data_IF_590484478763
#
_entry.id   IF_590484478763
#
_cell.length_a   1.000
_cell.length_b   1.000
_cell.length_c   1.000
_cell.angle_alpha   90.00
_cell.angle_beta   90.00
_cell.angle_gamma   90.00
#
_symmetry.space_group_name_H-M   'P 1'
#
loop_
_entity.id
_entity.type
_entity.pdbx_description
1 polymer ?
#
# COMPACT_ATOMS: atom_id res chain seq x y z
N UNK A 1 -26.50 -47.76 59.76
CA UNK A 1 -24.83 -47.47 60.47
C UNK A 1 -24.43 -46.64 59.10
N UNK A 2 -24.46 -45.45 59.59
CA UNK A 2 -23.97 -44.07 58.58
C UNK A 2 -22.34 -43.93 58.87
N UNK A 3 -21.48 -44.22 58.03
CA UNK A 3 -19.78 -44.20 57.47
C UNK A 3 -19.96 -42.11 58.22
N UNK A 4 -18.83 -42.07 58.47
CA UNK A 4 -18.38 -40.80 59.13
C UNK A 4 -17.82 -40.28 57.78
N UNK A 5 -17.61 -39.25 57.51
CA UNK A 5 -17.00 -38.21 56.40
C UNK A 5 -15.42 -38.07 56.51
N UNK A 6 -14.55 -38.55 55.66
CA UNK A 6 -13.30 -38.14 55.44
C UNK A 6 -13.02 -36.57 55.58
N UNK A 7 -11.53 -36.00 56.25
CA UNK A 7 -11.86 -34.91 56.34
C UNK A 7 -10.74 -34.08 54.79
N UNK A 8 -11.37 -32.70 54.00
CA UNK A 8 -10.28 -32.61 52.92
C UNK A 8 -9.35 -31.96 53.15
N UNK A 9 -8.62 -31.97 52.01
CA UNK A 9 -7.17 -31.81 52.07
C UNK A 9 -7.24 -30.18 52.14
N UNK A 10 -6.32 -30.04 53.24
CA UNK A 10 -5.68 -28.22 53.35
C UNK A 10 -5.12 -27.91 51.84
N UNK A 11 -5.96 -26.79 51.42
CA UNK A 11 -5.10 -25.91 50.71
C UNK A 11 -4.04 -25.29 50.69
N UNK A 12 -3.14 -25.93 50.36
CA UNK A 12 -1.77 -25.30 50.11
C UNK A 12 -1.65 -24.02 49.59
N UNK A 13 -0.98 -23.19 50.99
CA UNK A 13 -0.84 -21.78 50.17
C UNK A 13 0.21 -21.64 49.24
N UNK A 14 -0.27 -20.88 48.06
CA UNK A 14 0.13 -20.13 46.98
C UNK A 14 1.36 -19.69 47.40
N UNK A 15 3.04 -20.34 47.37
CA UNK A 15 4.56 -19.27 47.25
C UNK A 15 3.89 -18.16 47.05
N UNK A 16 3.65 -16.85 47.42
CA UNK A 16 3.85 -15.40 46.10
C UNK A 16 5.44 -15.50 45.59
N UNK A 17 5.28 -15.78 44.19
CA UNK A 17 5.76 -15.61 43.17
C UNK A 17 6.83 -14.35 43.48
N UNK A 18 8.14 -14.55 43.91
CA UNK A 18 9.27 -13.48 43.88
C UNK A 18 8.77 -12.66 42.63
N UNK A 19 8.63 -11.59 42.20
CA UNK A 19 8.68 -10.62 40.89
C UNK A 19 10.41 -10.50 41.47
N UNK A 20 10.76 -10.56 39.89
CA UNK A 20 12.22 -10.82 39.55
C UNK A 20 12.14 -9.32 39.42
N UNK A 21 14.07 -8.90 40.41
CA UNK A 21 14.52 -7.40 40.29
C UNK A 21 14.07 -6.89 38.57
N UNK A 22 13.97 -5.39 38.77
CA UNK A 22 13.49 -5.06 37.31
C UNK A 22 14.36 -4.84 36.15
N UNK A 23 14.21 -5.88 35.17
CA UNK A 23 15.36 -5.97 34.36
C UNK A 23 16.21 -4.27 33.86
N UNK A 24 17.34 -4.53 33.89
CA UNK A 24 17.86 -2.99 33.35
C UNK A 24 17.11 -2.65 31.76
N UNK A 25 17.10 -1.65 31.57
CA UNK A 25 16.37 -1.39 30.39
C UNK A 25 17.16 -0.48 29.49
N UNK A 26 18.05 -1.01 29.10
CA UNK A 26 19.24 -0.67 27.86
C UNK A 26 18.85 0.67 27.23
N UNK A 27 17.32 0.33 26.41
CA UNK A 27 16.78 1.50 25.80
C UNK A 27 16.78 2.67 26.09
N UNK A 28 16.69 3.07 27.38
CA UNK A 28 16.15 4.45 27.86
C UNK A 28 17.27 4.85 28.46
N UNK A 29 18.61 4.28 28.31
CA UNK A 29 20.00 4.80 28.69
C UNK A 29 20.26 6.07 27.51
N UNK A 30 20.64 6.79 28.62
CA UNK A 30 21.60 7.98 27.36
C UNK A 30 22.26 7.48 26.22
N UNK A 31 22.05 8.17 24.85
CA UNK A 31 23.12 7.82 24.18
C UNK A 31 23.64 9.54 23.91
N UNK A 32 25.75 9.42 23.83
CA UNK A 32 26.47 10.06 24.11
C UNK A 32 26.89 10.44 22.37
N UNK A 33 26.32 10.18 21.48
CA UNK A 33 27.11 10.20 20.24
C UNK A 33 26.25 11.45 19.60
N UNK A 34 24.82 11.93 20.31
CA UNK A 34 24.49 13.16 19.80
C UNK A 34 23.86 13.30 18.51
N UNK A 35 23.32 12.01 18.23
CA UNK A 35 23.00 12.17 16.86
C UNK A 35 21.52 11.35 16.68
N UNK A 36 20.39 12.47 15.88
CA UNK A 36 19.50 12.19 16.06
C UNK A 36 19.05 10.75 15.37
N UNK A 37 17.78 10.30 15.42
CA UNK A 37 17.61 9.40 14.46
C UNK A 37 16.27 9.73 13.48
N UNK A 38 16.01 9.55 12.41
CA UNK A 38 14.70 10.15 11.62
C UNK A 38 13.96 9.09 11.48
N UNK A 39 13.73 8.01 11.33
CA UNK A 39 13.07 7.17 11.18
C UNK A 39 13.66 5.53 12.34
N UNK A 40 12.80 5.06 13.04
CA UNK A 40 13.23 4.13 13.98
C UNK A 40 11.68 3.09 14.52
N UNK A 41 11.49 1.86 14.10
CA UNK A 41 10.41 1.43 14.18
C UNK A 41 10.69 -0.03 13.27
N UNK A 42 9.42 -0.86 13.67
CA UNK A 42 9.23 -2.20 12.70
C UNK A 42 8.77 -2.28 11.54
N UNK A 43 9.01 -2.85 10.65
CA UNK A 43 8.55 -3.26 9.14
C UNK A 43 8.23 -4.65 8.90
N UNK A 44 7.66 -4.43 7.72
CA UNK A 44 7.10 -6.32 7.22
C UNK A 44 6.42 -6.87 8.01
N UNK A 45 5.77 -6.08 9.18
CA UNK A 45 4.53 -6.62 10.07
C UNK A 45 3.40 -7.06 8.60
N UNK A 46 2.87 -8.19 8.75
CA UNK A 46 1.43 -8.94 8.28
C UNK A 46 0.53 -8.24 8.90
N UNK A 47 -0.56 -7.89 8.38
CA UNK A 47 -1.90 -7.25 9.77
C UNK A 47 -3.26 -6.98 8.57
N UNK A 48 -4.09 -7.70 9.03
CA UNK A 48 -5.36 -7.95 8.77
C UNK A 48 -6.01 -6.09 8.34
N UNK A 49 -6.16 -5.83 7.41
CA UNK A 49 -7.10 -4.40 7.13
C UNK A 49 -8.10 -4.11 6.54
N UNK A 50 -9.41 -3.25 6.83
CA UNK A 50 -10.48 -2.94 5.88
C UNK A 50 -10.09 -2.23 4.93
N UNK A 51 -10.06 -1.89 3.49
CA UNK A 51 -10.26 -0.56 2.68
C UNK A 51 -11.45 -0.20 2.29
N UNK A 52 -11.93 1.01 1.96
CA UNK A 52 -12.99 1.59 1.15
C UNK A 52 -13.09 1.24 0.03
N UNK A 53 -13.88 0.48 -0.33
CA UNK A 53 -15.15 -0.04 -1.87
C UNK A 53 -16.01 0.73 -2.32
N UNK A 54 -15.61 1.24 -3.55
CA UNK A 54 -16.87 1.62 -4.41
C UNK A 54 -18.07 0.97 -4.56
N UNK A 55 -17.55 0.31 -4.53
CA UNK A 55 -19.11 -1.15 -5.34
C UNK A 55 -19.08 -1.62 -4.03
N UNK A 56 -18.30 -2.50 -3.01
CA UNK A 56 -18.99 -3.10 -2.02
C UNK A 56 -19.06 -2.65 -0.48
N UNK A 57 -18.27 -1.32 -0.41
CA UNK A 57 -18.44 -0.52 0.75
C UNK A 57 -17.21 -0.67 1.68
N UNK A 58 -17.05 -1.99 1.33
CA UNK A 58 -15.64 -2.33 2.23
C UNK A 58 -15.11 -3.38 1.58
N UNK A 59 -13.69 -3.73 1.41
CA UNK A 59 -12.79 -4.98 1.01
C UNK A 59 -11.85 -5.45 2.53
N UNK A 60 -11.70 -6.27 2.69
CA UNK A 60 -11.17 -7.07 3.36
C UNK A 60 -9.83 -7.61 2.90
N UNK A 61 -8.38 -6.81 3.31
CA UNK A 61 -7.33 -7.67 2.69
C UNK A 61 -6.07 -7.42 3.73
N UNK A 62 -4.94 -8.58 3.43
CA UNK A 62 -3.41 -8.03 4.11
C UNK A 62 -2.65 -6.88 3.59
N UNK A 63 -2.49 -5.86 4.66
CA UNK A 63 -1.32 -4.97 4.11
C UNK A 63 -0.01 -5.73 5.12
N UNK A 64 1.05 -5.20 4.31
CA UNK A 64 2.49 -5.02 5.03
C UNK A 64 2.86 -3.71 5.58
N UNK A 65 2.77 -3.71 6.68
CA UNK A 65 3.02 -2.62 7.46
C UNK A 65 4.24 -2.29 7.87
N UNK A 66 4.59 -0.93 7.95
CA UNK A 66 6.28 -0.25 8.67
C UNK A 66 5.45 0.62 9.59
N UNK A 67 5.62 1.03 10.50
CA UNK A 67 5.72 2.32 11.30
C UNK A 67 7.02 2.79 12.13
N UNK A 68 6.92 3.96 12.42
CA UNK A 68 8.01 4.96 12.75
C UNK A 68 7.97 6.02 13.54
N UNK A 69 8.65 5.86 14.81
CA UNK A 69 8.86 7.52 15.08
C UNK A 69 10.31 7.97 14.55
N UNK A 70 10.44 9.34 15.00
CA UNK A 70 11.83 9.64 15.66
C UNK A 70 12.39 9.57 16.57
N UNK A 71 13.54 9.59 16.52
CA UNK A 71 14.32 9.67 18.17
C UNK A 71 15.19 10.48 18.30
N UNK A 72 14.81 11.17 19.27
CA UNK A 72 15.71 12.00 19.81
C UNK A 72 17.35 11.59 20.19
N UNK A 73 17.73 12.85 20.18
CA UNK A 73 19.63 12.59 20.04
C UNK A 73 19.81 11.63 21.63
N UNK A 74 18.81 12.48 22.47
CA UNK A 74 19.33 11.89 23.89
C UNK A 74 19.15 10.65 24.21
N UNK A 75 18.11 9.67 23.27
CA UNK A 75 17.67 8.37 23.70
C UNK A 75 18.54 7.35 22.74
N UNK A 76 18.70 6.33 23.65
CA UNK A 76 20.06 5.22 22.61
C UNK A 76 18.92 4.46 22.31
N UNK A 77 17.62 4.51 22.35
CA UNK A 77 16.96 3.26 21.53
C UNK A 77 15.13 3.57 21.93
N UNK A 78 14.39 2.71 21.46
CA UNK A 78 12.99 2.82 21.55
C UNK A 78 12.65 1.22 21.63
N UNK A 79 11.54 0.64 22.33
CA UNK A 79 10.61 -0.17 22.30
C UNK A 79 10.01 -1.02 21.17
N UNK A 80 10.37 -1.60 20.29
CA UNK A 80 10.02 -2.45 19.23
C UNK A 80 8.42 -3.05 19.74
N UNK A 81 8.54 -3.38 20.42
CA UNK A 81 6.82 -4.19 21.51
C UNK A 81 5.63 -3.20 21.08
N UNK A 82 6.01 -2.11 21.45
CA UNK A 82 5.15 -0.60 21.43
C UNK A 82 4.53 -0.17 20.83
N UNK A 83 5.06 -0.55 19.61
CA UNK A 83 4.48 -0.22 18.04
C UNK A 83 3.22 -1.33 18.03
N UNK A 84 3.41 -2.83 18.36
CA UNK A 84 2.52 -3.61 18.21
C UNK A 84 1.27 -3.40 19.03
N UNK A 85 1.81 -3.17 20.49
CA UNK A 85 0.85 -2.40 21.37
C UNK A 85 0.06 -1.58 20.89
N UNK A 86 0.34 -0.56 19.80
CA UNK A 86 -0.20 0.73 19.51
C UNK A 86 -0.98 0.29 18.01
N UNK A 87 -0.97 -1.05 17.76
CA UNK A 87 -1.85 -1.50 16.39
C UNK A 87 -2.51 -2.20 16.79
N UNK A 88 -2.46 -3.05 18.05
CA UNK A 88 -3.75 -3.80 18.41
C UNK A 88 -4.30 -3.09 19.42
N UNK A 89 -4.28 -1.89 20.06
CA UNK A 89 -5.03 -1.13 20.71
C UNK A 89 -6.22 -0.53 19.70
N UNK A 90 -5.81 -0.39 18.49
CA UNK A 90 -7.03 -0.23 17.20
C UNK A 90 -7.97 -1.74 16.63
N UNK A 91 -7.66 -3.07 17.52
CA UNK A 91 -8.77 -4.15 17.09
C UNK A 91 -7.96 -4.48 16.36
N UNK A 92 -7.97 -6.14 15.92
CA UNK A 92 -7.35 -7.45 15.27
C UNK A 92 -7.39 -6.83 13.40
N UNK A 93 -8.31 -6.13 13.29
CA UNK A 93 -8.36 -5.29 11.92
C UNK A 93 -8.08 -3.29 11.69
N UNK A 94 -7.26 -3.38 10.90
CA UNK A 94 -7.33 -1.79 11.33
C UNK A 94 -8.08 -1.27 9.71
N UNK A 95 -8.82 -0.67 10.08
CA UNK A 95 -9.60 0.65 9.57
C UNK A 95 -8.87 1.34 8.50
N UNK A 96 -8.55 1.79 7.83
CA UNK A 96 -8.23 3.07 6.65
C UNK A 96 -8.59 4.58 7.50
N UNK A 97 -9.48 4.65 8.07
CA UNK A 97 -9.92 6.02 8.15
C UNK A 97 -9.39 5.96 9.84
N UNK A 98 -8.75 4.68 10.67
CA UNK A 98 -8.00 4.78 11.74
C UNK A 98 -6.36 5.68 11.78
N UNK A 99 -5.55 5.72 10.59
CA UNK A 99 -4.23 5.87 10.13
C UNK A 99 -3.96 7.03 11.29
N UNK A 100 -4.66 8.18 10.88
CA UNK A 100 -4.26 9.55 11.71
C UNK A 100 -4.23 9.18 13.18
N UNK A 101 -5.59 7.98 13.71
CA UNK A 101 -5.44 7.97 15.05
C UNK A 101 -4.43 7.06 15.59
N UNK A 102 -3.96 5.83 14.98
CA UNK A 102 -2.68 5.74 14.80
C UNK A 102 -1.33 6.16 14.90
N UNK A 103 -1.61 7.32 13.94
CA UNK A 103 0.10 7.88 13.83
C UNK A 103 -0.08 8.98 15.34
N UNK A 104 -1.18 9.53 15.60
CA UNK A 104 -1.00 10.52 17.06
C UNK A 104 -0.78 9.41 18.37
N UNK A 105 -1.73 8.15 18.16
CA UNK A 105 -0.89 6.87 19.34
C UNK A 105 0.66 6.54 19.47
N UNK A 106 0.54 6.67 18.17
CA UNK A 106 2.77 5.81 18.16
C UNK A 106 3.28 7.65 18.64
N UNK A 107 3.05 8.75 18.24
CA UNK A 107 3.20 10.10 18.82
C UNK A 107 3.33 9.97 19.96
N UNK A 108 2.22 9.64 20.95
CA UNK A 108 2.04 9.91 22.31
C UNK A 108 2.83 8.56 22.75
N UNK A 109 2.86 7.69 22.10
CA UNK A 109 3.36 6.15 22.74
C UNK A 109 5.12 6.90 23.12
N UNK A 110 5.80 7.06 22.58
CA UNK A 110 6.79 7.28 22.27
C UNK A 110 7.71 8.53 22.50
N UNK A 111 6.49 9.65 22.95
CA UNK A 111 6.95 10.91 22.63
C UNK A 111 7.89 11.62 21.90
N UNK A 112 7.29 11.15 20.46
CA UNK A 112 7.51 11.39 19.21
C UNK A 112 7.46 12.66 18.69
N UNK A 113 7.77 13.77 17.90
CA UNK A 113 7.60 14.64 17.67
C UNK A 113 6.66 14.13 16.06
N UNK A 114 7.35 12.94 15.02
CA UNK A 114 7.00 12.97 14.20
C UNK A 114 6.67 11.22 14.11
N UNK A 115 5.72 10.41 13.25
CA UNK A 115 5.49 9.15 13.35
C UNK A 115 4.97 9.35 11.85
N UNK A 116 5.16 7.87 11.25
CA UNK A 116 5.42 7.78 10.24
C UNK A 116 4.18 5.91 10.03
N UNK A 117 3.28 5.82 8.76
CA UNK A 117 2.74 4.95 8.54
C UNK A 117 2.97 4.08 7.38
N UNK A 118 3.46 3.33 7.00
CA UNK A 118 3.35 2.44 5.26
C UNK A 118 2.52 1.43 5.58
N UNK A 119 1.56 1.18 4.64
CA UNK A 119 0.68 0.32 4.27
C UNK A 119 0.46 0.08 2.87
N UNK A 120 1.14 -1.31 2.44
CA UNK A 120 1.01 -1.69 1.14
C UNK A 120 0.33 -2.96 1.72
N UNK A 121 -0.85 -3.52 0.36
CA UNK A 121 -1.62 -4.20 -0.11
C UNK A 121 -1.92 -4.49 -0.99
N UNK A 122 -2.70 -5.66 -1.48
CA UNK A 122 -3.18 -6.35 -2.97
C UNK A 122 -4.87 -5.51 -2.65
N UNK A 123 -5.49 -4.94 -3.65
CA UNK A 123 -6.67 -4.48 -4.09
C UNK A 123 -7.24 -5.08 -4.91
N UNK A 124 -8.77 -5.55 -4.61
CA UNK A 124 -9.19 -6.01 -5.72
C UNK A 124 -10.10 -5.72 -6.42
N UNK A 125 -10.62 -5.70 -7.59
CA UNK A 125 -11.56 -5.09 -8.43
C UNK A 125 -11.97 -6.69 -9.44
N UNK A 126 -13.76 -6.35 -9.44
CA UNK A 126 -14.11 -7.19 -10.98
C UNK A 126 -14.04 -6.75 -12.17
N UNK A 127 -13.46 -7.20 -13.04
CA UNK A 127 -13.32 -6.56 -14.09
C UNK A 127 -14.19 -7.77 -14.94
N UNK A 128 -15.04 -7.23 -16.45
CA UNK A 128 -15.66 -7.49 -17.41
C UNK A 128 -14.81 -8.12 -18.72
N UNK A 129 -15.25 -8.88 -19.17
CA UNK A 129 -14.75 -8.87 -20.16
C UNK A 129 -15.39 -8.11 -21.40
N UNK A 130 -14.63 -7.44 -23.09
CA UNK A 130 -15.03 -6.51 -23.39
C UNK A 130 -16.49 -7.02 -24.34
N UNK A 131 -16.66 -8.51 -25.02
CA UNK A 131 -17.35 -8.44 -25.94
C UNK A 131 -18.34 -9.72 -24.75
N UNK A 132 -17.75 -10.68 -24.36
CA UNK A 132 -18.32 -11.83 -23.44
C UNK A 132 -19.27 -11.98 -22.29
N UNK A 133 -18.42 -10.54 -21.77
CA UNK A 133 -19.18 -9.72 -20.36
C UNK A 133 -18.80 -10.78 -18.89
N UNK A 134 -17.88 -11.48 -19.09
CA UNK A 134 -17.13 -12.76 -18.05
C UNK A 134 -16.63 -11.48 -17.22
N UNK A 135 -17.25 -12.46 -15.56
CA UNK A 135 -16.12 -11.29 -15.09
C UNK A 135 -15.16 -12.53 -14.65
N UNK A 136 -14.19 -11.36 -13.88
CA UNK A 136 -12.94 -12.16 -13.13
C UNK A 136 -12.62 -10.97 -12.19
N UNK A 137 -11.93 -11.46 -11.34
CA UNK A 137 -11.01 -10.76 -10.15
C UNK A 137 -9.90 -10.37 -10.98
N UNK A 138 -9.39 -9.21 -10.77
CA UNK A 138 -8.09 -8.73 -11.16
C UNK A 138 -7.17 -7.98 -9.43
N UNK A 139 -6.02 -8.02 -9.73
CA UNK A 139 -5.64 -7.89 -8.35
C UNK A 139 -4.31 -6.76 -8.81
N UNK A 140 -4.35 -5.12 -7.67
CA UNK A 140 -3.65 -3.99 -8.16
C UNK A 140 -2.77 -4.18 -7.29
N UNK A 141 -2.10 -3.85 -6.67
CA UNK A 141 -1.20 -3.00 -5.47
C UNK A 141 -1.64 -1.54 -5.25
N UNK A 142 -1.81 -1.11 -3.97
CA UNK A 142 -2.39 -0.26 -3.56
C UNK A 142 -1.10 0.18 -2.27
N UNK A 143 -1.08 1.30 -2.05
CA UNK A 143 -0.36 1.74 -1.02
C UNK A 143 -0.71 3.16 -0.45
N UNK A 144 -0.43 3.46 0.99
CA UNK A 144 -0.91 4.20 1.82
C UNK A 144 0.52 4.75 2.82
N UNK A 145 1.34 5.60 2.11
CA UNK A 145 2.55 6.27 2.89
C UNK A 145 1.54 7.42 3.89
N UNK A 146 1.60 7.64 5.16
CA UNK A 146 1.46 8.74 6.47
C UNK A 146 2.23 9.16 7.04
N UNK A 147 2.53 10.17 7.18
CA UNK A 147 3.39 10.93 8.19
C UNK A 147 2.34 11.98 8.92
N UNK A 148 2.77 11.78 10.23
CA UNK A 148 2.11 13.16 11.36
C UNK A 148 3.36 13.77 11.35
N UNK A 149 3.40 15.23 11.60
CA UNK A 149 4.29 15.95 12.13
C UNK A 149 3.76 17.19 12.98
N UNK A 150 3.75 17.16 14.69
CA UNK A 150 2.42 17.55 15.43
C UNK A 150 1.61 17.38 15.28
N UNK A 151 0.75 18.02 14.69
CA UNK A 151 -0.90 18.22 14.10
C UNK A 151 -0.76 18.17 12.23
N UNK A 152 0.17 18.25 11.95
CA UNK A 152 -0.10 17.94 10.24
C UNK A 152 -0.27 16.50 9.65
N UNK A 153 -0.83 16.07 9.28
CA UNK A 153 -0.78 15.08 7.98
C UNK A 153 -0.49 15.10 6.84
N UNK A 154 0.55 14.63 6.38
CA UNK A 154 0.93 14.12 5.18
C UNK A 154 0.66 12.62 4.71
N UNK A 155 -0.52 12.89 3.68
CA UNK A 155 -0.94 11.38 3.50
C UNK A 155 -0.95 11.14 1.39
N UNK A 156 0.06 10.28 1.11
CA UNK A 156 -0.01 10.21 0.07
C UNK A 156 -0.45 8.43 -0.55
N UNK A 157 -1.29 8.55 -1.10
CA UNK A 157 -2.06 7.04 -1.87
C UNK A 157 -0.68 6.85 -2.96
N UNK A 158 -0.53 5.82 -3.20
CA UNK A 158 0.01 5.03 -4.42
C UNK A 158 -1.02 3.69 -4.52
N UNK A 159 -1.18 3.76 -6.12
CA UNK A 159 -1.44 2.95 -6.79
C UNK A 159 -0.70 2.06 -7.62
N UNK A 160 -0.52 1.05 -7.95
CA UNK A 160 0.02 0.14 -9.33
C UNK A 160 -0.81 -0.37 -10.03
N UNK A 161 -1.09 -0.58 -11.03
CA UNK A 161 -1.43 -1.13 -11.98
C UNK A 161 -0.25 -1.81 -13.46
N UNK A 162 -1.17 -3.06 -13.72
CA UNK A 162 -0.19 -3.41 -15.20
C UNK A 162 -1.21 -3.09 -16.97
N UNK A 163 -0.38 -2.38 -17.60
CA UNK A 163 -1.46 -2.22 -18.76
C UNK A 163 -0.94 -3.28 -20.19
N UNK A 164 -0.97 -3.20 -21.14
CA UNK A 164 -0.51 -3.55 -22.59
C UNK A 164 -0.31 -2.23 -23.20
N UNK A 165 0.91 -2.29 -23.54
CA UNK A 165 1.47 -1.14 -24.79
C UNK A 165 2.22 -1.56 -25.80
N UNK A 166 1.78 -1.08 -26.97
CA UNK A 166 2.18 -1.65 -28.37
C UNK A 166 3.15 0.22 -28.71
N UNK A 167 3.86 -0.32 -29.51
CA UNK A 167 4.82 0.29 -29.93
C UNK A 167 4.53 0.82 -30.99
N UNK A 168 4.21 2.77 -30.67
CA UNK A 168 4.22 3.33 -32.38
C UNK A 168 5.06 3.04 -33.21
N UNK A 169 6.34 3.14 -33.02
CA UNK A 169 7.45 3.32 -34.32
C UNK A 169 7.07 1.85 -34.50
N UNK A 170 7.06 0.46 -33.86
CA UNK A 170 7.04 -0.99 -34.67
C UNK A 170 5.68 -0.89 -35.99
N UNK A 171 5.22 -0.55 -35.35
CA UNK A 171 3.54 -0.32 -36.07
C UNK A 171 3.64 0.71 -37.51
N UNK A 172 4.77 1.64 -37.28
CA UNK A 172 4.73 2.35 -38.57
C UNK A 172 5.68 1.71 -39.84
N UNK A 173 6.65 0.86 -39.40
CA UNK A 173 7.94 0.33 -39.93
C UNK A 173 7.66 -0.60 -40.45
N UNK A 174 6.59 -1.50 -39.56
CA UNK A 174 6.65 -3.81 -39.57
C UNK A 174 5.51 -3.43 -40.94
N UNK A 175 6.18 -4.40 -41.88
CA UNK A 175 4.89 -4.24 -43.04
C UNK A 175 3.63 -5.40 -42.48
N UNK A 176 3.72 -6.04 -40.89
CA UNK A 176 3.11 -6.82 -40.43
C UNK A 176 2.91 -6.91 -39.10
N UNK A 177 1.98 -6.63 -38.46
CA UNK A 177 2.22 -6.23 -36.45
C UNK A 177 2.83 -5.00 -36.19
N UNK A 178 3.11 -5.36 -34.90
CA UNK A 178 3.82 -4.58 -33.77
C UNK A 178 4.40 -5.35 -32.61
N UNK A 179 5.32 -4.97 -31.87
CA UNK A 179 5.63 -5.71 -30.75
C UNK A 179 4.86 -5.10 -29.98
N UNK A 180 4.65 -5.75 -28.53
CA UNK A 180 3.96 -4.92 -27.48
C UNK A 180 4.35 -5.86 -26.28
N UNK A 181 4.09 -5.27 -24.92
CA UNK A 181 4.59 -5.61 -23.59
C UNK A 181 3.79 -5.24 -22.67
N UNK A 182 3.80 -5.85 -21.61
CA UNK A 182 3.16 -5.44 -19.98
C UNK A 182 4.60 -4.00 -20.03
N UNK A 183 3.54 -2.85 -19.65
CA UNK A 183 3.78 -2.11 -18.87
C UNK A 183 3.24 -2.08 -17.11
N UNK A 184 4.26 -1.47 -16.52
CA UNK A 184 3.80 -1.35 -14.60
C UNK A 184 3.89 0.34 -14.65
N UNK A 185 2.65 0.66 -14.31
CA UNK A 185 2.37 2.32 -14.18
C UNK A 185 2.26 2.01 -12.50
N UNK A 186 2.94 3.36 -11.93
CA UNK A 186 2.91 3.32 -10.57
C UNK A 186 2.42 4.86 -10.74
N UNK A 187 1.46 5.15 -9.96
CA UNK A 187 0.65 6.76 -9.94
C UNK A 187 0.83 6.68 -8.17
N UNK A 188 1.43 8.09 -7.39
CA UNK A 188 1.76 8.82 -6.48
C UNK A 188 0.46 9.96 -6.34
N UNK A 189 -0.49 10.06 -5.15
CA UNK A 189 -0.91 11.16 -5.42
C UNK A 189 -0.98 11.89 -4.22
N UNK A 190 -0.84 13.32 -3.85
CA UNK A 190 -1.30 13.72 -2.49
C UNK A 190 -2.81 14.50 -3.09
N UNK A 191 -3.80 14.46 -2.20
CA UNK A 191 -4.82 15.10 -2.55
C UNK A 191 -5.75 15.88 -1.25
N UNK A 192 -7.00 16.45 -1.79
CA UNK A 192 -7.66 17.62 -0.60
C UNK A 192 -8.76 16.74 0.11
N UNK A 193 -9.18 15.64 -0.87
CA UNK A 193 -10.22 14.96 -0.19
C UNK A 193 -10.02 13.60 -0.77
N UNK A 194 -10.31 12.22 -0.35
CA UNK A 194 -10.54 11.10 -0.35
C UNK A 194 -10.85 10.91 -1.45
N UNK A 195 -9.49 10.29 -2.79
CA UNK A 195 -9.75 9.75 -4.29
C UNK A 195 -9.63 8.23 -3.72
N UNK A 196 -10.53 7.84 -4.51
CA UNK A 196 -10.39 6.41 -4.73
C UNK A 196 -9.64 5.74 -5.78
N UNK A 197 -9.26 4.74 -4.66
CA UNK A 197 -8.54 3.42 -5.51
C UNK A 197 -8.53 3.01 -7.09
N UNK A 198 -10.16 3.17 -7.14
CA UNK A 198 -10.70 2.79 -8.66
C UNK A 198 -10.42 3.55 -9.80
N UNK A 199 -10.52 4.85 -8.83
CA UNK A 199 -10.92 6.20 -10.53
C UNK A 199 -9.09 6.34 -10.44
N UNK A 200 -8.22 5.93 -9.90
CA UNK A 200 -7.01 5.85 -10.21
C UNK A 200 -6.74 4.54 -11.20
N UNK A 201 -6.94 3.71 -10.82
CA UNK A 201 -6.92 2.64 -11.86
C UNK A 201 -7.52 2.63 -13.03
N UNK A 202 -8.49 3.09 -13.01
CA UNK A 202 -9.54 3.33 -14.27
C UNK A 202 -8.60 5.09 -15.18
N UNK A 203 -7.92 5.75 -14.56
CA UNK A 203 -6.76 6.59 -15.13
C UNK A 203 -6.11 5.75 -15.58
N UNK A 204 -5.22 5.13 -14.94
CA UNK A 204 -3.93 4.19 -15.68
C UNK A 204 -4.13 3.64 -16.80
N UNK A 205 -5.40 2.33 -16.77
CA UNK A 205 -6.41 1.86 -17.72
C UNK A 205 -6.32 2.27 -19.20
N UNK A 206 -7.33 3.36 -18.90
CA UNK A 206 -7.07 4.06 -20.08
C UNK A 206 -6.72 5.15 -20.75
N UNK A 207 -4.98 5.03 -20.24
CA UNK A 207 -4.21 5.83 -20.52
C UNK A 207 -3.00 5.00 -21.65
N UNK A 208 -3.63 3.83 -21.65
CA UNK A 208 -2.52 2.50 -22.25
C UNK A 208 -2.92 2.40 -23.55
N UNK A 209 -2.58 1.48 -24.40
CA UNK A 209 -2.72 0.67 -25.20
C UNK A 209 -4.22 -0.10 -25.20
N UNK A 210 -4.14 -0.99 -24.20
CA UNK A 210 -4.90 -1.58 -23.28
C UNK A 210 -4.64 -1.92 -22.50
N UNK A 211 -5.90 -2.16 -21.63
CA UNK A 211 -5.90 -2.58 -19.82
C UNK A 211 -5.88 -4.49 -19.88
N UNK A 212 -5.76 -4.88 -19.21
CA UNK A 212 -5.29 -5.82 -18.73
C UNK A 212 -6.34 -6.88 -18.04
N UNK A 213 -6.94 -8.16 -18.18
CA UNK A 213 -8.13 -9.15 -18.01
C UNK A 213 -7.39 -10.12 -17.26
N UNK A 214 -7.83 -11.12 -16.02
CA UNK A 214 -7.67 -12.30 -15.65
C UNK A 214 -8.53 -13.38 -16.38
N UNK A 215 -9.28 -12.97 -17.23
CA UNK A 215 -10.17 -14.00 -17.97
C UNK A 215 -10.44 -13.30 -19.33
N UNK A 216 -10.78 -13.93 -19.76
CA UNK A 216 -10.75 -13.40 -21.87
C UNK A 216 -11.53 -14.61 -22.55
N UNK A 217 -12.46 -14.73 -23.23
CA UNK A 217 -12.64 -16.00 -24.45
C UNK A 217 -12.21 -15.47 -25.64
N UNK A 218 -11.98 -16.31 -26.55
CA UNK A 218 -11.46 -16.08 -27.96
C UNK A 218 -11.89 -14.56 -28.53
N UNK A 219 -13.51 -14.38 -28.35
CA UNK A 219 -13.84 -12.96 -28.87
C UNK A 219 -13.41 -11.70 -28.19
N UNK A 220 -12.73 -12.25 -27.03
CA UNK A 220 -12.56 -10.73 -25.85
C UNK A 220 -10.71 -10.70 -26.21
N UNK A 221 -10.40 -11.79 -26.76
CA UNK A 221 -8.41 -11.95 -27.00
C UNK A 221 -8.39 -10.88 -28.60
N UNK A 222 -9.31 -10.75 -29.30
CA UNK A 222 -9.83 -10.37 -30.55
C UNK A 222 -10.09 -9.25 -30.50
N UNK A 223 -10.52 -8.56 -29.78
CA UNK A 223 -11.47 -7.34 -29.20
C UNK A 223 -9.85 -6.45 -28.45
N UNK A 224 -9.24 -6.83 -27.51
CA UNK A 224 -8.41 -6.61 -27.09
C UNK A 224 -6.80 -6.25 -27.75
N UNK A 225 -6.59 -6.92 -28.82
CA UNK A 225 -5.64 -7.88 -29.82
C UNK A 225 -5.91 -6.41 -30.42
N UNK A 226 -6.69 -5.84 -31.02
CA UNK A 226 -7.22 -5.11 -31.74
C UNK A 226 -7.22 -3.67 -31.20
N UNK A 227 -7.81 -3.52 -30.56
CA UNK A 227 -7.97 -2.12 -29.32
C UNK A 227 -6.52 -1.64 -29.30
N UNK A 228 -5.46 -2.63 -28.57
CA UNK A 228 -3.86 -2.39 -28.84
C UNK A 228 -3.43 -1.74 -29.74
N UNK A 229 -3.82 -2.41 -30.48
CA UNK A 229 -2.85 -2.09 -31.93
C UNK A 229 -3.58 -0.82 -32.87
N UNK A 230 -4.84 -0.39 -32.56
CA UNK A 230 -5.39 0.70 -33.16
C UNK A 230 -4.69 1.62 -32.42
N UNK A 231 -4.84 1.60 -30.60
CA UNK A 231 -4.08 2.88 -29.77
C UNK A 231 -2.52 2.36 -29.03
N UNK A 232 -1.75 2.75 -30.31
CA UNK A 232 -0.27 2.37 -30.00
C UNK A 232 0.35 3.90 -28.92
N UNK A 233 0.97 3.25 -27.86
CA UNK A 233 1.38 3.99 -26.92
C UNK A 233 2.63 4.00 -26.58
N UNK A 234 3.55 4.95 -26.52
CA UNK A 234 4.76 5.02 -26.24
C UNK A 234 4.68 4.97 -24.42
N UNK A 235 5.74 4.90 -23.77
CA UNK A 235 6.15 4.79 -22.19
C UNK A 235 6.09 6.21 -21.92
N UNK A 236 6.81 7.24 -23.08
CA UNK A 236 6.85 8.72 -22.48
C UNK A 236 4.78 9.26 -22.60
N UNK A 237 4.59 8.41 -23.72
CA UNK A 237 2.74 9.15 -24.45
C UNK A 237 1.70 8.58 -23.16
N UNK A 238 2.34 7.62 -22.05
CA UNK A 238 1.54 6.84 -21.02
C UNK A 238 1.42 7.62 -20.26
N UNK A 239 2.86 8.01 -19.51
CA UNK A 239 3.15 9.14 -18.49
C UNK A 239 2.16 10.67 -18.29
N UNK A 240 2.20 10.82 -19.87
CA UNK A 240 1.67 12.12 -20.37
C UNK A 240 0.06 11.83 -19.78
N UNK A 241 -0.43 10.91 -20.82
CA UNK A 241 -1.47 10.42 -20.56
C UNK A 241 -2.65 10.28 -19.33
N UNK A 242 -1.65 9.77 -18.44
CA UNK A 242 -2.16 9.63 -16.87
C UNK A 242 -2.39 10.93 -15.88
N UNK A 243 -0.81 11.99 -16.61
CA UNK A 243 -0.65 13.35 -15.92
C UNK A 243 -1.65 14.17 -16.08
N UNK A 244 -2.54 14.43 -17.62
CA UNK A 244 -3.40 14.81 -18.29
C UNK A 244 -4.66 14.57 -17.60
N UNK A 245 -4.89 13.38 -17.43
CA UNK A 245 -5.97 13.22 -16.47
C UNK A 245 -6.04 13.65 -15.16
N UNK A 246 -4.71 13.72 -14.49
CA UNK A 246 -4.83 13.92 -13.27
C UNK A 246 -4.32 15.26 -12.90
N UNK A 247 -4.19 16.36 -14.16
CA UNK A 247 -4.36 17.49 -14.13
C UNK A 247 -5.71 17.91 -13.72
N UNK A 248 -6.92 17.82 -14.41
CA UNK A 248 -7.92 17.43 -14.44
C UNK A 248 -8.44 17.23 -13.22
N UNK A 249 -8.47 16.08 -12.47
CA UNK A 249 -8.81 15.58 -11.48
C UNK A 249 -9.00 16.93 -9.97
N UNK A 250 -10.22 17.50 -9.41
CA UNK A 250 -10.21 18.33 -9.06
C UNK A 250 -9.28 18.59 -7.44
N UNK A 251 -9.14 17.75 -6.99
CA UNK A 251 -9.16 17.03 -5.76
C UNK A 251 -7.29 16.76 -5.77
N UNK A 252 -6.70 16.64 -6.39
CA UNK A 252 -5.23 16.23 -6.87
C UNK A 252 -4.62 17.58 -6.73
N UNK A 253 -3.82 17.41 -5.59
CA UNK A 253 -2.90 18.51 -5.24
C UNK A 253 -1.23 18.33 -5.79
N UNK A 254 -0.63 17.33 -5.55
CA UNK A 254 -0.03 16.64 -6.18
C UNK A 254 0.54 15.02 -6.75
N UNK A 255 1.56 14.81 -8.04
CA UNK A 255 1.35 13.62 -8.15
C UNK A 255 2.36 13.38 -8.86
N UNK A 256 3.04 12.19 -8.81
CA UNK A 256 4.51 11.17 -9.61
C UNK A 256 3.26 10.48 -9.99
N UNK A 257 4.08 10.10 -11.32
CA UNK A 257 3.70 9.00 -12.34
C UNK A 257 4.47 8.37 -13.02
N UNK A 258 5.46 7.30 -12.61
CA UNK A 258 5.85 6.70 -13.26
C UNK A 258 5.67 5.10 -14.23
N UNK A 259 6.39 5.05 -15.09
CA UNK A 259 5.77 3.93 -15.95
C UNK A 259 7.01 3.06 -16.57
N UNK A 260 6.69 1.72 -16.53
CA UNK A 260 8.20 0.77 -16.51
C UNK A 260 7.71 -0.30 -17.87
N UNK A 261 8.19 0.21 -18.96
CA UNK A 261 7.60 -0.90 -20.27
C UNK A 261 8.75 -2.12 -20.30
N UNK A 262 7.96 -3.61 -19.94
CA UNK A 262 8.99 -4.56 -19.77
C UNK A 262 8.83 -4.93 -21.39
N UNK A 263 9.91 -4.46 -21.98
CA UNK A 263 10.31 -4.44 -23.63
C UNK A 263 10.32 -6.08 -23.82
N UNK A 264 9.65 -5.86 -25.33
CA UNK A 264 9.81 -7.81 -25.74
C UNK A 264 10.47 -7.98 -26.31
N UNK A 265 11.40 -6.90 -27.29
CA UNK A 265 12.51 -6.69 -28.50
C UNK A 265 13.85 -6.81 -27.84
N UNK A 266 13.81 -5.74 -26.57
CA UNK A 266 15.07 -5.73 -26.09
C UNK A 266 15.23 -5.79 -24.82
N UNK A 267 16.66 -6.21 -24.45
CA UNK A 267 16.99 -6.62 -23.01
C UNK A 267 17.15 -5.55 -22.02
N UNK A 268 16.17 -4.91 -21.98
CA UNK A 268 16.12 -3.35 -20.96
C UNK A 268 14.68 -3.14 -20.98
N UNK A 269 14.38 -2.77 -20.01
CA UNK A 269 13.27 -1.81 -19.76
C UNK A 269 12.77 -0.24 -20.29
N UNK A 270 11.94 0.13 -21.05
CA UNK A 270 12.06 1.53 -21.13
C UNK A 270 11.26 2.28 -19.93
N UNK A 271 11.60 3.55 -19.32
CA UNK A 271 11.06 4.06 -18.33
C UNK A 271 10.95 5.58 -18.45
N UNK A 272 10.00 6.18 -18.01
CA UNK A 272 9.33 7.42 -18.10
C UNK A 272 8.79 7.75 -16.50
N UNK A 273 8.74 9.24 -16.35
CA UNK A 273 8.47 9.82 -14.95
C UNK A 273 7.93 11.20 -15.15
N UNK A 274 6.63 11.39 -14.09
CA UNK A 274 6.91 12.85 -14.59
C UNK A 274 6.15 13.05 -13.02
N UNK A 275 6.53 14.41 -12.88
CA UNK A 275 6.21 14.56 -11.19
C UNK A 275 5.93 16.39 -10.91
N UNK A 276 4.83 15.97 -10.56
CA UNK A 276 4.09 17.78 -10.27
C UNK A 276 3.05 18.25 -9.09
N UNK A 277 4.27 19.09 -8.47
CA UNK A 277 3.40 20.04 -7.38
C UNK A 277 3.22 21.04 -7.52
#
# INVERSE_FOLDING_TARGET
MLKPAEPEPKRGRRRAKHLPAALHDKQSERDHRELRIDKVGVRGLKFPIQVRDKERAVQNTVATIGMFVDLPKEFKGTHMSRFIEVLNAHGNVVHVENIEQILYAMQQKFQAATSHLEMEFPYFMVKKAPVSGMESVMDYVARFDATAFRKEIDFVLTVKANVTTLCPCSKAIAARGAHNQRGEVTVQIRSRKAVWIEDLIGIIESSASSELYALLKRQDEKEVTERAYDNPVFVEDLVRNVALKLNQHPDVTWYKVEAENHESIHNHNAYACIEKG
#
